data_IF_152282573223
#
_entry.id   IF_152282573223
#
_cell.length_a   1.000
_cell.length_b   1.000
_cell.length_c   1.000
_cell.angle_alpha   90.00
_cell.angle_beta   90.00
_cell.angle_gamma   90.00
#
_symmetry.space_group_name_H-M   'P 1'
#
loop_
_entity.id
_entity.type
_entity.pdbx_description
1 polymer ?
#
# COMPACT_ATOMS: atom_id res chain seq x y z
N UNK A 1 16.34 40.64 57.27
CA UNK A 1 16.43 40.86 55.40
C UNK A 1 17.72 39.53 54.53
N UNK A 2 18.54 39.53 55.30
CA UNK A 2 19.74 38.80 54.05
C UNK A 2 19.23 36.59 54.52
N UNK A 3 17.83 36.65 54.98
CA UNK A 3 18.54 35.24 54.51
C UNK A 3 17.23 34.76 53.65
N UNK A 4 16.18 36.03 52.84
CA UNK A 4 14.86 35.40 51.97
C UNK A 4 16.12 35.58 50.27
N UNK A 5 16.76 36.04 50.19
CA UNK A 5 17.69 36.22 48.92
C UNK A 5 17.82 34.94 48.67
N UNK A 6 18.44 33.95 49.39
CA UNK A 6 18.61 32.46 49.17
C UNK A 6 17.41 31.58 48.68
N UNK A 7 16.56 31.76 49.40
CA UNK A 7 15.21 31.09 49.33
C UNK A 7 14.76 31.60 47.58
N UNK A 8 14.66 32.81 47.24
CA UNK A 8 14.47 32.85 46.05
C UNK A 8 15.20 32.42 44.99
N UNK A 9 16.41 32.40 45.27
CA UNK A 9 17.41 31.97 44.02
C UNK A 9 17.54 30.63 44.31
N UNK A 10 17.17 29.60 45.03
CA UNK A 10 16.71 28.66 44.76
C UNK A 10 15.66 27.95 44.38
N UNK A 11 14.21 28.88 44.28
CA UNK A 11 12.85 28.99 43.73
C UNK A 11 12.76 29.00 41.92
N UNK A 12 13.92 29.88 41.95
CA UNK A 12 14.39 30.17 40.69
C UNK A 12 15.02 29.21 40.00
N UNK A 13 15.95 28.79 40.52
CA UNK A 13 16.73 27.38 39.72
C UNK A 13 15.73 26.22 39.98
N UNK A 14 15.00 25.87 41.05
CA UNK A 14 14.24 24.63 40.80
C UNK A 14 13.13 24.74 39.57
N UNK A 15 12.67 26.38 39.25
CA UNK A 15 11.40 26.68 38.54
C UNK A 15 12.34 26.82 37.20
N UNK A 16 13.36 27.30 36.84
CA UNK A 16 14.43 26.62 35.26
C UNK A 16 14.47 25.86 35.37
N UNK A 17 14.87 24.44 36.59
CA UNK A 17 14.74 23.29 35.90
C UNK A 17 13.58 22.44 35.70
N UNK A 18 12.84 22.50 35.79
CA UNK A 18 11.06 22.22 35.85
C UNK A 18 10.83 22.57 34.37
N UNK A 19 11.05 24.18 33.97
CA UNK A 19 10.62 24.62 32.64
C UNK A 19 11.70 23.62 31.64
N UNK A 20 12.92 23.41 31.97
CA UNK A 20 13.85 22.71 30.54
C UNK A 20 13.14 21.36 30.68
N UNK A 21 12.87 20.72 31.86
CA UNK A 21 12.38 19.29 31.63
C UNK A 21 11.19 19.42 30.35
N UNK A 22 10.29 20.47 30.57
CA UNK A 22 9.11 20.52 29.86
C UNK A 22 9.22 21.02 28.99
N UNK A 23 9.97 21.15 28.75
CA UNK A 23 10.52 21.94 27.08
C UNK A 23 11.73 20.67 26.18
N UNK A 24 12.12 19.99 26.98
CA UNK A 24 13.32 18.70 26.58
C UNK A 24 11.69 17.52 26.58
N UNK A 25 10.52 17.47 26.96
CA UNK A 25 9.61 16.39 26.57
C UNK A 25 9.10 17.32 25.60
N UNK A 26 8.46 18.17 25.21
CA UNK A 26 7.56 18.65 24.64
C UNK A 26 8.85 18.43 22.94
N UNK A 27 10.29 18.70 23.28
CA UNK A 27 10.52 18.61 21.94
C UNK A 27 10.94 16.65 21.51
N UNK A 28 11.08 16.03 22.33
CA UNK A 28 10.82 14.37 22.26
C UNK A 28 9.46 14.26 21.23
N UNK A 29 8.20 14.47 21.84
CA UNK A 29 7.38 14.65 21.30
C UNK A 29 6.89 15.07 20.05
N UNK A 30 7.18 16.56 19.75
CA UNK A 30 7.30 16.72 18.46
C UNK A 30 8.40 15.99 17.21
N UNK A 31 9.78 15.65 17.70
CA UNK A 31 10.18 14.84 16.84
C UNK A 31 9.12 12.96 16.96
N UNK A 32 8.98 12.87 17.45
CA UNK A 32 7.71 10.83 17.12
C UNK A 32 6.76 11.61 16.14
N UNK A 33 6.16 12.76 17.06
CA UNK A 33 4.84 12.94 16.11
C UNK A 33 5.84 13.60 14.53
N UNK A 34 6.58 14.22 14.20
CA UNK A 34 7.54 14.44 12.82
C UNK A 34 7.71 13.13 12.02
N UNK A 35 8.79 12.62 13.17
CA UNK A 35 8.58 10.62 12.18
C UNK A 35 7.21 9.72 12.09
N UNK A 36 6.39 9.97 12.44
CA UNK A 36 5.43 9.41 12.42
C UNK A 36 4.37 9.91 10.91
N UNK A 37 4.67 11.00 10.88
CA UNK A 37 4.26 11.78 9.97
C UNK A 37 4.68 11.30 8.97
N UNK A 38 6.08 11.20 8.29
CA UNK A 38 6.85 11.17 7.75
C UNK A 38 6.59 9.35 7.07
N UNK A 39 6.22 8.65 8.13
CA UNK A 39 5.86 7.25 7.42
C UNK A 39 4.87 6.93 7.17
N UNK A 40 3.61 7.89 7.37
CA UNK A 40 2.15 7.95 7.30
C UNK A 40 2.65 8.57 5.58
N UNK A 41 2.90 10.01 5.55
CA UNK A 41 3.12 10.11 4.22
C UNK A 41 4.06 8.82 3.18
N UNK A 42 5.04 8.37 3.87
CA UNK A 42 5.46 6.71 2.82
C UNK A 42 4.94 6.01 2.64
N UNK A 43 4.05 6.02 3.43
CA UNK A 43 2.27 4.74 3.15
C UNK A 43 1.66 5.14 2.06
N UNK A 44 1.66 6.53 2.18
CA UNK A 44 0.04 7.17 1.47
C UNK A 44 0.76 6.92 -0.34
N UNK A 45 2.31 7.44 -0.32
CA UNK A 45 2.63 7.81 -1.63
C UNK A 45 2.51 6.10 -1.91
N UNK A 46 3.41 5.08 -1.24
CA UNK A 46 3.52 3.95 -2.12
C UNK A 46 2.14 3.37 -2.39
N UNK A 47 0.93 3.77 -1.22
CA UNK A 47 -0.34 3.10 -1.65
C UNK A 47 -0.76 3.86 -3.43
N UNK A 48 -0.22 5.26 -3.40
CA UNK A 48 -0.73 5.78 -4.55
C UNK A 48 -0.11 4.72 -5.76
N UNK A 49 1.32 4.61 -5.32
CA UNK A 49 2.26 3.96 -6.68
C UNK A 49 1.37 2.61 -6.77
N UNK A 50 1.38 2.07 -5.92
CA UNK A 50 0.38 0.35 -6.37
C UNK A 50 -0.71 0.72 -6.50
N UNK A 51 -1.95 1.58 -6.76
CA UNK A 51 -2.84 2.04 -7.79
C UNK A 51 -2.58 2.55 -9.23
N UNK A 52 -1.70 3.47 -9.08
CA UNK A 52 -1.23 3.41 -10.78
C UNK A 52 -0.86 2.13 -11.19
N UNK A 53 0.19 1.43 -10.49
CA UNK A 53 0.88 0.07 -11.24
C UNK A 53 -0.59 -0.91 -11.21
N UNK A 54 -1.58 -0.70 -10.50
CA UNK A 54 -2.32 -1.78 -10.67
C UNK A 54 -3.47 -1.19 -11.78
N UNK A 55 -3.55 0.01 -12.57
CA UNK A 55 -4.20 0.26 -13.71
C UNK A 55 -3.19 0.25 -14.44
N UNK A 56 -1.72 0.40 -14.72
CA UNK A 56 -1.04 0.29 -15.69
C UNK A 56 -1.39 -1.56 -16.15
N UNK A 57 -1.67 -2.44 -14.96
CA UNK A 57 -1.18 -3.82 -14.93
C UNK A 57 -3.18 -4.21 -15.97
N UNK A 58 -4.10 -3.16 -15.28
CA UNK A 58 -5.69 -3.39 -16.23
C UNK A 58 -5.45 -3.02 -17.40
N UNK A 59 -4.73 -2.08 -17.99
CA UNK A 59 -4.49 -1.44 -19.27
C UNK A 59 -3.95 -2.28 -20.01
N UNK A 60 -3.04 -3.25 -19.61
CA UNK A 60 -2.29 -4.18 -20.49
C UNK A 60 -3.49 -5.69 -20.64
N UNK A 61 -4.33 -6.01 -19.57
CA UNK A 61 -5.14 -6.72 -19.86
C UNK A 61 -6.14 -6.39 -21.34
N UNK A 62 -5.93 -5.35 -21.33
CA UNK A 62 -7.28 -4.66 -22.48
C UNK A 62 -6.58 -5.49 -23.97
N UNK A 63 -5.14 -4.69 -23.82
CA UNK A 63 -4.06 -5.06 -25.03
C UNK A 63 -3.51 -6.43 -25.27
N UNK A 64 -3.21 -7.17 -24.22
CA UNK A 64 -2.56 -8.19 -23.97
C UNK A 64 -2.75 -9.08 -23.41
N UNK A 65 -3.92 -9.60 -23.25
CA UNK A 65 -4.45 -10.44 -22.03
C UNK A 65 -3.20 -12.09 -22.34
N UNK A 66 -2.95 -12.51 -20.85
CA UNK A 66 -1.88 -13.28 -21.22
C UNK A 66 -2.83 -14.88 -20.94
N UNK A 67 -2.06 -15.62 -21.53
CA UNK A 67 -2.42 -17.33 -21.77
C UNK A 67 -2.93 -17.74 -20.49
N UNK A 68 -3.90 -18.99 -20.39
CA UNK A 68 -4.23 -19.59 -19.08
C UNK A 68 -2.97 -19.72 -18.17
N UNK A 69 -2.90 -20.04 -16.67
CA UNK A 69 -1.70 -20.05 -16.50
C UNK A 69 -1.67 -21.30 -15.82
N UNK A 70 -0.67 -22.12 -15.63
CA UNK A 70 -0.70 -23.51 -15.25
C UNK A 70 -0.68 -23.52 -13.43
N UNK A 71 -0.27 -22.54 -12.93
CA UNK A 71 -0.86 -22.86 -11.59
C UNK A 71 -0.95 -21.20 -11.45
N UNK A 72 -2.30 -21.07 -10.68
CA UNK A 72 -2.82 -20.07 -10.71
C UNK A 72 -3.24 -19.47 -9.46
N UNK A 73 -1.95 -20.04 -8.04
CA UNK A 73 -1.58 -19.29 -7.01
C UNK A 73 -1.28 -18.16 -6.96
N UNK A 74 -1.67 -17.41 -6.23
CA UNK A 74 -1.35 -15.81 -5.62
C UNK A 74 -0.25 -16.33 -5.74
N UNK A 75 0.90 -14.92 -5.83
CA UNK A 75 2.33 -14.58 -5.65
C UNK A 75 2.04 -15.03 -4.19
N UNK A 76 3.49 -15.86 -3.32
CA UNK A 76 3.37 -16.23 -2.19
C UNK A 76 4.36 -14.74 -1.49
N UNK A 77 5.23 -14.11 -1.83
CA UNK A 77 5.52 -13.19 -1.30
C UNK A 77 5.74 -11.93 -2.36
N UNK A 78 5.24 -11.11 -2.53
CA UNK A 78 4.77 -10.11 -3.51
C UNK A 78 5.33 -9.46 -3.01
N UNK A 79 5.93 -8.45 -1.80
CA UNK A 79 6.32 -7.94 -1.16
C UNK A 79 8.34 -7.57 -1.48
N UNK A 80 8.17 -9.06 -1.51
CA UNK A 80 9.86 -9.48 -1.81
C UNK A 80 10.08 -9.70 -3.42
N UNK A 81 9.10 -9.09 -4.26
CA UNK A 81 8.90 -9.67 -5.84
C UNK A 81 9.92 -11.08 -6.39
N UNK A 82 9.21 -12.11 -5.39
CA UNK A 82 9.98 -12.88 -6.22
C UNK A 82 8.81 -13.62 -7.38
N UNK A 83 9.66 -14.34 -8.50
CA UNK A 83 9.00 -14.66 -9.36
C UNK A 83 8.86 -13.87 -10.64
N UNK A 84 8.19 -13.76 -11.29
CA UNK A 84 7.94 -12.82 -12.78
C UNK A 84 7.36 -11.70 -12.33
N UNK A 85 7.86 -10.42 -12.67
CA UNK A 85 7.23 -9.28 -12.54
C UNK A 85 7.62 -8.06 -13.88
N UNK A 86 6.51 -7.88 -14.31
CA UNK A 86 6.91 -6.49 -15.29
C UNK A 86 6.58 -5.30 -14.59
N UNK A 87 8.02 -4.79 -15.24
CA UNK A 87 7.66 -3.24 -14.37
C UNK A 87 6.99 -2.07 -15.14
N UNK A 88 6.43 -1.56 -14.32
CA UNK A 88 5.76 0.10 -14.55
C UNK A 88 6.77 1.55 -14.21
N UNK A 89 5.98 1.93 -15.06
CA UNK A 89 6.71 3.63 -13.98
C UNK A 89 6.79 3.88 -12.72
N UNK A 90 5.66 3.44 -12.16
CA UNK A 90 5.44 3.49 -10.02
C UNK A 90 5.62 2.43 -9.81
N UNK A 91 5.77 1.15 -9.89
CA UNK A 91 6.18 -0.64 -9.35
C UNK A 91 6.18 -1.46 -10.58
N UNK A 92 5.81 -2.27 -9.83
CA UNK A 92 5.46 -3.73 -10.71
C UNK A 92 4.26 -4.30 -11.01
N UNK A 93 4.26 -5.30 -11.79
CA UNK A 93 2.56 -5.88 -11.52
C UNK A 93 2.85 -7.18 -11.84
N UNK A 94 2.11 -8.30 -11.79
CA UNK A 94 1.80 -9.90 -12.46
C UNK A 94 0.61 -10.14 -12.50
N UNK A 95 0.25 -10.50 -14.24
CA UNK A 95 -1.02 -10.66 -14.70
C UNK A 95 -0.92 -11.90 -14.42
N UNK A 96 -2.24 -12.89 -14.52
CA UNK A 96 -2.52 -14.04 -14.16
C UNK A 96 -3.96 -14.13 -14.93
N UNK A 97 -4.29 -15.13 -15.52
CA UNK A 97 -5.54 -16.16 -16.60
C UNK A 97 -6.14 -16.79 -15.26
N UNK A 98 -7.18 -17.12 -14.68
CA UNK A 98 -7.64 -17.63 -13.80
C UNK A 98 -8.54 -18.96 -14.61
N UNK A 99 -8.73 -18.61 -15.95
CA UNK A 99 -9.32 -19.11 -16.33
C UNK A 99 -10.88 -19.01 -16.79
N UNK A 100 -12.16 -19.46 -16.87
CA UNK A 100 -13.45 -19.11 -17.32
C UNK A 100 -13.86 -19.28 -16.24
N UNK A 101 -15.06 -18.31 -15.94
CA UNK A 101 -16.26 -18.42 -14.99
C UNK A 101 -17.61 -18.47 -15.69
N UNK A 102 -18.30 -18.58 -14.96
CA UNK A 102 -19.86 -18.74 -15.14
C UNK A 102 -20.53 -17.59 -14.17
N UNK A 103 -19.62 -17.61 -13.09
CA UNK A 103 -20.07 -17.46 -11.87
C UNK A 103 -19.77 -15.78 -11.10
N UNK A 104 -19.06 -15.21 -12.13
CA UNK A 104 -18.16 -13.85 -11.64
C UNK A 104 -19.29 -13.10 -11.09
N UNK A 105 -19.19 -11.87 -9.82
CA UNK A 105 -19.39 -11.27 -8.93
C UNK A 105 -20.25 -9.90 -10.12
N UNK A 106 -20.98 -9.60 -9.59
CA UNK A 106 -21.49 -8.45 -10.75
C UNK A 106 -21.61 -8.60 -12.14
N UNK A 107 -21.71 -9.99 -12.83
CA UNK A 107 -22.20 -9.90 -13.70
C UNK A 107 -23.40 -10.85 -14.10
N UNK A 108 -23.87 -10.96 -14.91
CA UNK A 108 -25.31 -11.56 -15.32
C UNK A 108 -24.86 -13.43 -14.82
N UNK A 109 -26.02 -13.79 -14.29
CA UNK A 109 -25.37 -15.42 -14.34
C UNK A 109 -25.67 -16.51 -15.49
N UNK A 110 -24.55 -17.18 -15.62
CA UNK A 110 -24.51 -17.84 -16.50
C UNK A 110 -23.38 -17.11 -18.15
N UNK A 111 -23.13 -15.88 -17.97
CA UNK A 111 -22.40 -15.37 -18.65
C UNK A 111 -21.03 -16.14 -18.62
N UNK A 112 -20.41 -15.77 -20.03
CA UNK A 112 -19.02 -16.82 -19.61
C UNK A 112 -18.30 -15.38 -19.77
N UNK A 113 -17.52 -15.23 -18.40
CA UNK A 113 -16.14 -14.50 -18.67
C UNK A 113 -15.04 -15.34 -18.55
N UNK A 114 -13.64 -14.45 -18.70
CA UNK A 114 -12.57 -14.91 -18.38
C UNK A 114 -11.83 -13.64 -17.10
N UNK A 115 -11.56 -14.82 -16.04
CA UNK A 115 -10.98 -14.22 -14.77
C UNK A 115 -9.72 -13.92 -14.72
N UNK A 116 -9.12 -12.51 -14.97
CA UNK A 116 -7.44 -12.13 -14.61
C UNK A 116 -7.35 -11.90 -13.11
N UNK A 117 -6.48 -11.97 -12.43
CA UNK A 117 -6.06 -11.39 -11.26
C UNK A 117 -4.61 -10.48 -11.88
N UNK A 118 -4.33 -9.04 -11.14
CA UNK A 118 -3.84 -8.08 -11.33
C UNK A 118 -3.03 -7.94 -10.00
N UNK A 119 -1.64 -8.53 -9.39
CA UNK A 119 -1.47 -8.13 -8.52
C UNK A 119 -0.09 -6.79 -9.03
N UNK A 120 0.00 -6.03 -7.69
CA UNK A 120 0.67 -4.91 -8.51
C UNK A 120 1.22 -4.04 -6.97
N UNK A 121 2.48 -3.98 -6.82
CA UNK A 121 3.51 -3.67 -5.61
C UNK A 121 4.31 -2.47 -6.20
N UNK A 122 3.74 -1.32 -5.57
CA UNK A 122 4.67 0.03 -5.49
C UNK A 122 6.20 -0.16 -5.53
N UNK A 123 6.74 0.77 -6.11
CA UNK A 123 7.91 0.80 -6.58
C UNK A 123 8.82 0.87 -4.84
N UNK A 124 8.61 1.59 -3.88
CA UNK A 124 9.06 2.18 -2.80
C UNK A 124 9.38 1.30 -2.12
N UNK A 125 10.56 0.62 -1.89
CA UNK A 125 11.22 -0.74 -0.98
C UNK A 125 10.84 -0.69 0.73
N UNK A 126 10.76 0.46 0.89
CA UNK A 126 10.53 0.40 2.52
C UNK A 126 9.32 0.52 3.25
N UNK A 127 8.81 1.18 2.15
CA UNK A 127 7.17 1.52 2.56
C UNK A 127 5.70 0.66 1.79
N UNK A 128 6.48 -0.52 0.96
CA UNK A 128 5.98 -1.62 0.02
C UNK A 128 4.32 -1.51 0.46
N UNK A 129 3.42 -1.16 -0.76
CA UNK A 129 2.06 -1.40 -0.74
C UNK A 129 2.14 -2.59 -1.88
N UNK A 130 1.43 -3.67 -1.57
CA UNK A 130 0.62 -4.42 -2.35
C UNK A 130 -0.97 -4.87 -2.65
N UNK A 131 -1.28 -4.75 -3.66
CA UNK A 131 -2.57 -4.53 -4.23
C UNK A 131 -2.75 -5.82 -5.31
N UNK A 132 -3.89 -6.59 -5.03
CA UNK A 132 -4.30 -7.53 -5.92
C UNK A 132 -6.34 -6.77 -6.50
N UNK A 133 -6.05 -6.99 -7.82
CA UNK A 133 -7.52 -7.01 -8.25
C UNK A 133 -7.78 -8.52 -8.91
N UNK A 134 -9.33 -8.84 -9.03
CA UNK A 134 -9.58 -9.80 -9.99
C UNK A 134 -10.57 -8.68 -10.92
N UNK A 135 -10.36 -9.37 -12.38
CA UNK A 135 -11.35 -9.00 -13.34
C UNK A 135 -11.80 -9.89 -13.99
N UNK A 136 -13.04 -9.24 -14.59
CA UNK A 136 -13.71 -10.20 -15.52
C UNK A 136 -14.25 -9.65 -17.03
N UNK A 137 -13.44 -10.48 -17.91
CA UNK A 137 -13.77 -9.89 -19.21
C UNK A 137 -14.67 -10.94 -20.03
N UNK A 138 -15.97 -10.61 -20.11
CA UNK A 138 -16.94 -11.08 -21.32
C UNK A 138 -16.17 -11.70 -22.42
N UNK A 139 -16.75 -12.88 -22.77
CA UNK A 139 -15.54 -13.87 -23.70
C UNK A 139 -16.49 -12.77 -25.08
N UNK A 140 -16.90 -11.93 -25.10
CA UNK A 140 -17.61 -11.38 -26.28
C UNK A 140 -16.40 -9.97 -26.36
N UNK A 141 -15.57 -9.66 -25.54
CA UNK A 141 -14.63 -8.66 -25.70
C UNK A 141 -14.77 -7.38 -25.96
N UNK A 142 -16.08 -7.21 -26.49
CA UNK A 142 -16.34 -5.88 -26.65
C UNK A 142 -16.75 -4.81 -25.45
N UNK A 143 -16.29 -5.14 -24.19
CA UNK A 143 -16.47 -4.21 -22.76
C UNK A 143 -14.88 -4.24 -22.20
N UNK A 144 -14.98 -3.29 -21.61
CA UNK A 144 -13.91 -2.80 -20.62
C UNK A 144 -13.70 -4.23 -19.34
N UNK A 145 -12.59 -4.41 -18.99
CA UNK A 145 -12.63 -5.66 -18.25
C UNK A 145 -13.15 -4.92 -16.96
N UNK A 146 -14.53 -5.49 -16.12
CA UNK A 146 -14.82 -5.37 -14.96
C UNK A 146 -14.15 -5.42 -13.76
N UNK A 147 -13.65 -4.84 -12.64
CA UNK A 147 -13.02 -5.00 -11.58
C UNK A 147 -14.22 -5.74 -10.48
N UNK A 148 -14.16 -7.14 -10.54
CA UNK A 148 -15.19 -7.64 -9.49
C UNK A 148 -14.76 -7.95 -7.79
N UNK A 149 -13.12 -7.84 -7.68
CA UNK A 149 -12.51 -7.90 -6.23
C UNK A 149 -11.33 -6.84 -6.45
N UNK A 150 -10.91 -6.15 -5.32
CA UNK A 150 -9.67 -5.34 -5.16
C UNK A 150 -9.58 -5.90 -3.83
N UNK A 151 -8.41 -5.94 -2.94
CA UNK A 151 -7.60 -6.30 -1.71
C UNK A 151 -6.30 -5.59 -1.72
N UNK A 152 -6.23 -5.27 -0.50
CA UNK A 152 -4.80 -4.83 -0.26
C UNK A 152 -4.22 -6.24 0.39
N UNK A 153 -3.02 -6.21 0.28
CA UNK A 153 -1.86 -7.73 0.49
C UNK A 153 -0.95 -7.03 1.87
N UNK A 154 -1.73 -7.28 2.75
CA UNK A 154 -0.60 -6.61 3.98
C UNK A 154 0.66 -7.87 4.23
N UNK A 155 1.92 -7.78 4.60
CA UNK A 155 3.27 -8.67 4.60
C UNK A 155 2.22 -9.23 5.86
N UNK A 156 2.99 -11.03 5.45
CA UNK A 156 2.56 -11.59 6.62
C UNK A 156 4.16 -11.96 7.02
N UNK A 157 4.00 -11.44 8.85
CA UNK A 157 5.66 -11.86 8.66
C UNK A 157 5.61 -13.19 9.44
#
# INVERSE_FOLDING_TARGET
>A
MKRQRGVVLLLALVLSLLLGLLAASALRDALVETRMAGHLRDGLKALEQAEATLLAGEAQLQTAPPGLCQACLAPAHPHDLQGQWQASAEGFFQLQNLGISTRALHMPRGDLVTLYRVTAVSRQPESRQVLESIYAIPAAQTQAPQRILWRQRLRQD
#
